data_IF_585987090292
#
_entry.id   IF_585987090292
#
_cell.length_a   1.000
_cell.length_b   1.000
_cell.length_c   1.000
_cell.angle_alpha   90.00
_cell.angle_beta   90.00
_cell.angle_gamma   90.00
#
_symmetry.space_group_name_H-M   'P 1'
#
loop_
_entity.id
_entity.type
_entity.pdbx_description
1 polymer ?
#
# COMPACT_ATOMS: atom_id res chain seq x y z
N UNK A 1 6.11 -2.85 2.98
CA UNK A 1 5.46 -1.67 2.71
C UNK A 1 4.01 -1.79 2.53
N UNK A 2 3.43 -0.63 2.87
CA UNK A 2 1.89 -0.97 2.98
C UNK A 2 1.67 -0.15 1.72
N UNK A 3 0.32 -1.06 0.98
CA UNK A 3 -0.38 0.48 -0.24
C UNK A 3 -2.05 0.46 0.29
N UNK A 4 -2.61 1.41 0.17
CA UNK A 4 -3.79 1.84 0.96
C UNK A 4 -4.76 1.97 -0.41
N UNK A 5 -5.94 1.81 -0.90
CA UNK A 5 -6.38 2.48 -2.03
C UNK A 5 -7.31 3.98 -1.53
N UNK A 6 -7.47 4.88 -2.28
CA UNK A 6 -7.95 6.11 -1.94
C UNK A 6 -9.49 6.52 -2.50
N UNK A 7 -9.80 5.47 -2.73
CA UNK A 7 -11.02 5.07 -3.92
C UNK A 7 -12.14 5.71 -2.89
N UNK A 8 -12.96 6.01 -3.01
CA UNK A 8 -14.61 6.62 -1.84
C UNK A 8 -14.65 5.00 -1.85
N UNK A 9 -15.10 5.28 -0.74
CA UNK A 9 -15.79 3.59 0.08
C UNK A 9 -14.77 2.51 -0.54
N UNK A 10 -13.77 2.37 -0.11
CA UNK A 10 -13.13 1.59 -0.29
C UNK A 10 -11.93 1.58 0.46
N UNK A 11 -11.69 0.14 1.62
CA UNK A 11 -11.31 -0.01 2.67
C UNK A 11 -9.94 -0.18 2.31
N UNK A 12 -9.77 -0.91 1.28
CA UNK A 12 -8.73 -2.47 1.54
C UNK A 12 -7.09 -1.40 1.22
N UNK A 13 -6.42 -2.76 1.61
CA UNK A 13 -4.75 -2.20 2.05
C UNK A 13 -4.17 -3.45 1.57
N UNK A 14 -3.07 -3.53 1.16
CA UNK A 14 -2.01 -4.38 0.55
C UNK A 14 -0.71 -4.11 1.45
N UNK A 15 0.07 -5.35 2.17
CA UNK A 15 1.22 -5.72 2.87
C UNK A 15 2.31 -6.38 2.10
N UNK A 16 3.06 -5.35 0.96
CA UNK A 16 3.62 -6.01 0.18
C UNK A 16 5.10 -6.21 0.45
N UNK A 17 5.95 -7.23 0.29
CA UNK A 17 7.44 -7.02 0.26
C UNK A 17 7.95 -6.32 -0.75
N UNK A 18 8.48 -5.12 -0.62
CA UNK A 18 8.98 -4.48 -1.43
C UNK A 18 10.72 -5.01 -1.85
N UNK A 19 11.01 -5.85 -1.58
CA UNK A 19 12.61 -6.38 -1.23
C UNK A 19 12.41 -7.46 -2.61
N UNK A 20 11.45 -8.06 -2.64
CA UNK A 20 10.80 -9.16 -3.31
C UNK A 20 10.08 -8.42 -4.44
N UNK A 21 9.67 -7.50 -4.90
CA UNK A 21 8.92 -7.02 -6.07
C UNK A 21 9.81 -5.94 -6.76
N UNK A 22 10.32 -5.37 -5.99
CA UNK A 22 11.25 -4.37 -6.56
C UNK A 22 12.97 -4.11 -6.63
N UNK A 23 13.16 -5.17 -5.77
CA UNK A 23 14.64 -5.67 -5.54
C UNK A 23 15.29 -4.32 -4.42
N UNK A 24 15.74 -3.70 -5.18
CA UNK A 24 16.98 -2.60 -4.83
C UNK A 24 16.34 -1.62 -4.44
N UNK A 25 16.71 -1.04 -3.25
CA UNK A 25 16.08 -0.04 -2.52
C UNK A 25 15.52 1.54 -3.19
N UNK A 26 16.80 1.63 -4.00
CA UNK A 26 16.33 2.85 -5.22
C UNK A 26 15.44 3.10 -6.38
N UNK A 27 14.99 1.05 -5.94
CA UNK A 27 13.82 1.68 -7.39
C UNK A 27 12.26 1.34 -6.61
N UNK A 28 12.50 1.19 -5.33
CA UNK A 28 11.57 1.47 -4.22
C UNK A 28 10.72 2.42 -4.60
N UNK A 29 9.12 2.52 -5.05
CA UNK A 29 8.24 3.75 -4.87
C UNK A 29 8.32 4.67 -3.54
N UNK A 30 8.35 6.12 -3.97
CA UNK A 30 8.51 6.63 -2.47
C UNK A 30 7.16 6.97 -2.03
N UNK A 31 7.11 7.30 -0.45
CA UNK A 31 5.81 7.25 0.26
C UNK A 31 5.17 8.34 0.27
N UNK A 32 3.94 7.96 0.36
CA UNK A 32 2.64 9.02 -0.03
C UNK A 32 1.64 8.51 -1.49
N UNK A 33 1.12 9.30 -2.09
CA UNK A 33 0.04 9.12 -3.24
C UNK A 33 0.58 8.73 -4.57
N UNK A 34 0.27 7.60 -5.01
CA UNK A 34 0.77 6.58 -6.50
C UNK A 34 -0.46 6.28 -6.98
N UNK A 35 0.01 5.81 -8.34
CA UNK A 35 -0.98 5.77 -9.05
C UNK A 35 -0.48 4.28 -10.14
N UNK A 36 0.75 3.68 -9.20
CA UNK A 36 1.36 2.49 -9.92
C UNK A 36 0.19 1.00 -9.54
N UNK A 37 -0.08 1.19 -8.30
CA UNK A 37 -1.05 0.25 -7.69
C UNK A 37 -2.45 -0.16 -8.32
N UNK A 38 -3.08 -0.91 -8.07
CA UNK A 38 -4.44 -1.26 -8.97
C UNK A 38 -4.99 -2.29 -8.32
N UNK A 39 -6.35 -1.10 -7.62
CA UNK A 39 -6.86 -1.96 -6.39
C UNK A 39 -8.07 -3.45 -6.93
N UNK A 40 -8.73 -4.17 -6.09
CA UNK A 40 -9.73 -5.06 -6.27
C UNK A 40 -11.11 -4.11 -6.96
N UNK A 41 -11.06 -2.92 -5.97
CA UNK A 41 -12.37 -2.51 -6.60
C UNK A 41 -12.27 -1.75 -7.56
N UNK A 42 -10.68 -1.66 -8.80
CA UNK A 42 -10.78 -1.15 -9.91
C UNK A 42 -10.02 0.87 -10.15
N UNK A 43 -10.12 0.73 -8.51
CA UNK A 43 -9.17 2.25 -8.77
C UNK A 43 -7.91 2.11 -8.76
N UNK A 44 -7.02 3.11 -9.14
CA UNK A 44 -5.49 2.79 -9.15
C UNK A 44 -4.86 3.87 -8.58
N UNK A 45 -5.97 4.92 -7.80
CA UNK A 45 -5.49 6.00 -6.70
C UNK A 45 -4.92 5.45 -5.28
N UNK A 46 -3.58 5.09 -4.67
CA UNK A 46 -2.87 4.48 -3.85
C UNK A 46 -2.52 5.00 -3.24
N UNK A 47 -2.13 5.05 -1.41
CA UNK A 47 -0.96 5.56 -0.66
C UNK A 47 -0.04 4.54 -0.39
N UNK A 48 1.09 4.61 -0.42
CA UNK A 48 2.11 3.71 -0.16
C UNK A 48 2.66 4.57 1.05
N UNK A 49 2.65 3.54 2.44
CA UNK A 49 3.40 3.85 3.30
C UNK A 49 4.33 2.71 3.82
N UNK A 50 5.72 3.26 4.53
CA UNK A 50 6.61 2.46 4.82
C UNK A 50 6.35 1.88 6.08
N UNK A 51 6.28 1.16 6.98
CA UNK A 51 6.30 0.74 8.06
C UNK A 51 7.32 0.73 9.06
N UNK A 52 8.24 1.83 8.97
CA UNK A 52 9.70 2.26 9.41
C UNK A 52 9.07 2.13 10.95
N UNK A 53 7.61 2.94 10.92
CA UNK A 53 6.92 3.79 12.37
C UNK A 53 5.51 2.87 12.86
N UNK A 54 6.12 1.81 13.73
CA UNK A 54 5.11 1.47 14.46
C UNK A 54 3.61 2.51 15.17
N UNK A 55 4.34 4.08 15.08
CA UNK A 55 3.80 5.10 15.26
C UNK A 55 3.08 5.82 14.50
N UNK A 56 2.74 5.08 12.70
CA UNK A 56 2.37 6.02 11.69
C UNK A 56 1.07 6.56 12.41
N UNK A 57 0.52 7.62 11.51
CA UNK A 57 -0.77 8.07 12.32
C UNK A 57 -2.11 7.50 11.81
N UNK A 58 -2.42 6.43 10.26
CA UNK A 58 -3.07 5.58 9.63
C UNK A 58 -3.15 4.58 10.36
N UNK A 59 -2.39 3.86 11.40
CA UNK A 59 -2.40 2.83 12.62
C UNK A 59 -1.88 1.56 11.85
N UNK A 60 -1.79 0.18 12.28
CA UNK A 60 -1.52 -0.99 12.08
C UNK A 60 -2.82 -1.11 11.21
N UNK A 61 -1.77 -1.69 9.43
CA UNK A 61 -3.16 -2.07 8.59
C UNK A 61 -3.78 -3.20 9.44
N UNK A 62 -5.38 -2.95 9.46
CA UNK A 62 -6.15 -4.06 9.83
C UNK A 62 -6.40 -5.11 9.07
N UNK A 63 -6.65 -6.52 9.43
CA UNK A 63 -6.19 -8.17 8.63
C UNK A 63 -7.06 -8.10 8.04
N UNK A 64 -8.37 -7.58 8.51
CA UNK A 64 -9.62 -7.90 7.13
C UNK A 64 -9.31 -6.76 6.25
N UNK A 65 -8.40 -5.53 6.02
CA UNK A 65 -8.43 -4.74 4.48
C UNK A 65 -7.52 -5.42 3.90
N UNK A 66 -7.04 -6.18 4.65
CA UNK A 66 -5.92 -7.22 3.48
C UNK A 66 -6.11 -7.69 2.60
N UNK A 67 -6.35 -7.42 1.33
CA UNK A 67 -7.19 -8.35 0.12
C UNK A 67 -5.33 -8.72 -0.78
N UNK A 68 -5.57 -9.23 -0.76
CA UNK A 68 -4.53 -10.36 -2.16
C UNK A 68 -4.14 -9.39 -3.33
N UNK A 69 -3.34 -8.40 -3.58
CA UNK A 69 -3.92 -8.20 -4.83
C UNK A 69 -2.74 -8.54 -6.31
N UNK A 70 -3.38 -8.72 -6.74
CA UNK A 70 -3.30 -9.39 -8.31
C UNK A 70 -3.13 -8.53 -9.33
#
# INVERSE_FOLDING_TARGET
MVVRCLSRNCGHAALLDQRKLFGHPRDWPQAGRSHRFRCICGSRESRIDYTANAYATEGPVNAQDLALWF
#
